data_IF_556062879927
#
_entry.id   IF_556062879927
#
_cell.length_a   1.000
_cell.length_b   1.000
_cell.length_c   1.000
_cell.angle_alpha   90.00
_cell.angle_beta   90.00
_cell.angle_gamma   90.00
#
_symmetry.space_group_name_H-M   'P 1'
#
loop_
_entity.id
_entity.type
_entity.pdbx_description
1 polymer ?
#
# COMPACT_ATOMS: atom_id res chain seq x y z
N UNK A 1 -1.71 12.32 -37.29
CA UNK A 1 -1.44 10.59 -37.43
C UNK A 1 -0.46 9.93 -35.71
N UNK A 2 -1.31 9.32 -34.84
CA UNK A 2 -0.60 9.02 -34.19
C UNK A 2 0.38 7.75 -34.72
N UNK A 3 1.09 7.58 -35.16
CA UNK A 3 1.85 6.84 -35.87
C UNK A 3 2.88 6.47 -34.37
N UNK A 4 2.37 4.86 -33.51
CA UNK A 4 3.47 4.50 -32.95
C UNK A 4 3.22 4.16 -32.04
N UNK A 5 2.30 4.31 -31.60
CA UNK A 5 1.54 3.61 -29.86
C UNK A 5 1.11 1.98 -30.39
N UNK A 6 1.79 1.76 -29.32
CA UNK A 6 1.25 0.20 -29.43
C UNK A 6 -0.26 0.13 -28.50
N UNK A 7 -1.34 -0.76 -29.35
CA UNK A 7 -2.63 -1.14 -28.97
C UNK A 7 -2.43 -1.19 -27.30
N UNK A 8 -3.28 -0.54 -27.08
CA UNK A 8 -3.89 -0.95 -25.50
C UNK A 8 -5.25 -1.85 -25.23
N UNK A 9 -5.21 -2.36 -24.63
CA UNK A 9 -6.28 -3.34 -24.22
C UNK A 9 -7.17 -3.05 -22.73
N UNK A 10 -8.13 -3.56 -22.04
CA UNK A 10 -8.74 -2.96 -20.76
C UNK A 10 -9.65 -4.15 -20.98
N UNK A 11 -9.83 -4.53 -19.17
CA UNK A 11 -10.70 -5.86 -19.01
C UNK A 11 -11.33 -5.44 -17.68
N UNK A 12 -12.28 -4.40 -17.21
CA UNK A 12 -12.69 -3.93 -16.28
C UNK A 12 -13.21 -4.67 -15.20
N UNK A 13 -12.57 -4.67 -14.20
CA UNK A 13 -13.38 -5.88 -12.97
C UNK A 13 -13.93 -5.12 -11.54
N UNK A 14 -14.20 -5.63 -11.06
CA UNK A 14 -15.57 -4.67 -9.86
C UNK A 14 -14.31 -5.80 -8.59
N UNK A 15 -14.20 -5.17 -7.45
CA UNK A 15 -13.96 -5.99 -5.85
C UNK A 15 -14.92 -5.46 -5.41
N UNK A 16 -15.42 -6.24 -4.02
CA UNK A 16 -15.93 -6.26 -3.00
C UNK A 16 -15.65 -5.97 -1.59
N UNK A 17 -14.97 -4.89 -0.93
CA UNK A 17 -14.91 -4.98 0.52
C UNK A 17 -15.62 -5.55 1.77
N UNK A 18 -14.78 -6.66 1.95
CA UNK A 18 -15.61 -7.53 3.78
C UNK A 18 -15.79 -6.20 4.50
N UNK A 19 -15.43 -5.07 4.64
CA UNK A 19 -15.55 -3.91 5.94
C UNK A 19 -15.33 -2.60 5.09
N UNK A 20 -15.37 -1.87 5.90
CA UNK A 20 -15.34 -0.51 5.24
C UNK A 20 -13.51 -0.32 5.51
N UNK A 21 -13.44 0.18 4.09
CA UNK A 21 -11.46 0.25 4.29
C UNK A 21 -10.78 1.44 4.85
N UNK A 22 -11.63 2.56 5.20
CA UNK A 22 -11.01 3.55 5.70
C UNK A 22 -12.12 4.30 5.93
N UNK A 23 -11.54 5.72 6.75
CA UNK A 23 -12.85 6.57 7.46
C UNK A 23 -13.24 7.62 6.05
N UNK A 24 -12.41 8.00 4.97
CA UNK A 24 -12.93 8.54 3.96
C UNK A 24 -14.04 8.14 3.24
N UNK A 25 -13.25 6.63 2.86
CA UNK A 25 -15.07 5.77 1.69
C UNK A 25 -16.25 5.61 2.68
N UNK A 26 -17.09 5.54 2.25
CA UNK A 26 -18.23 4.55 2.61
C UNK A 26 -18.81 3.64 1.54
N UNK A 27 -18.19 3.69 -0.06
CA UNK A 27 -18.33 2.66 -0.65
C UNK A 27 -17.83 1.05 -0.34
N UNK A 28 -18.16 -0.03 -0.71
CA UNK A 28 -17.79 -1.15 -0.46
C UNK A 28 -17.51 -2.13 -1.77
N UNK A 29 -17.81 -0.94 -2.69
CA UNK A 29 -17.22 -1.72 -4.14
C UNK A 29 -16.55 -0.89 -4.84
N UNK A 30 -15.49 -1.35 -5.29
CA UNK A 30 -14.36 -0.73 -5.93
C UNK A 30 -14.28 -0.97 -7.96
N UNK A 31 -14.51 -0.18 -8.35
CA UNK A 31 -14.30 -0.56 -10.02
C UNK A 31 -12.91 -0.18 -10.61
N UNK A 32 -12.19 -1.03 -11.39
CA UNK A 32 -10.83 -0.81 -11.86
C UNK A 32 -10.89 -1.66 -12.76
N UNK A 33 -9.63 -1.66 -13.63
CA UNK A 33 -9.15 -2.17 -15.10
C UNK A 33 -8.10 -2.65 -15.06
N UNK A 34 -7.94 -4.01 -15.60
CA UNK A 34 -6.77 -4.18 -15.92
C UNK A 34 -6.26 -3.64 -17.28
N UNK A 35 -5.12 -3.48 -17.73
CA UNK A 35 -4.83 -3.40 -19.40
C UNK A 35 -3.43 -3.77 -19.15
N UNK A 36 -3.54 -4.14 -20.40
CA UNK A 36 -2.64 -5.03 -21.75
C UNK A 36 -2.25 -4.50 -22.82
N UNK A 37 -0.88 -4.10 -22.76
CA UNK A 37 0.03 -3.72 -23.63
C UNK A 37 1.00 -4.32 -23.87
N UNK A 38 2.16 -3.81 -25.01
CA UNK A 38 3.73 -4.48 -25.47
C UNK A 38 3.70 -5.67 -25.28
N UNK A 39 2.26 -6.78 -24.91
CA UNK A 39 2.71 -8.56 -24.37
C UNK A 39 2.67 -8.31 -22.63
N UNK A 40 2.57 -7.20 -21.92
CA UNK A 40 2.70 -6.70 -19.90
C UNK A 40 1.35 -6.40 -19.98
N UNK A 41 0.63 -6.83 -18.65
CA UNK A 41 -0.49 -6.50 -17.90
C UNK A 41 0.19 -5.28 -16.70
N UNK A 42 -0.91 -4.73 -16.85
CA UNK A 42 -0.54 -3.48 -15.45
C UNK A 42 -2.09 -3.41 -14.82
N UNK A 43 -2.33 -2.50 -14.07
CA UNK A 43 -3.68 -2.45 -13.11
C UNK A 43 -3.75 -1.15 -12.24
N UNK A 44 -5.04 -0.41 -13.20
CA UNK A 44 -5.37 0.90 -12.98
C UNK A 44 -6.30 0.99 -11.70
N UNK A 45 -6.40 1.23 -10.24
CA UNK A 45 -7.23 1.14 -9.39
C UNK A 45 -7.34 2.40 -9.06
N UNK A 46 -8.67 3.45 -9.22
CA UNK A 46 -8.42 4.79 -8.36
C UNK A 46 -9.37 4.49 -7.45
N UNK A 47 -8.21 5.48 -6.39
CA UNK A 47 -9.20 5.92 -5.21
C UNK A 47 -9.68 7.48 -5.18
N UNK A 48 -11.00 7.98 -5.96
CA UNK A 48 -11.43 9.23 -5.97
C UNK A 48 -11.62 9.86 -4.43
N UNK A 49 -11.78 9.27 -3.37
CA UNK A 49 -11.90 9.74 -2.17
C UNK A 49 -10.28 10.10 -1.46
N UNK A 50 -9.14 9.86 -2.15
CA UNK A 50 -7.80 9.84 -1.89
C UNK A 50 -7.11 10.94 -3.42
N UNK A 51 -7.97 11.31 -3.75
CA UNK A 51 -7.24 12.28 -4.51
C UNK A 51 -7.58 12.13 -6.37
N UNK A 52 -7.20 10.27 -6.99
CA UNK A 52 -7.06 9.99 -7.70
C UNK A 52 -8.58 10.74 -8.51
N UNK A 53 -8.13 11.02 -10.19
CA UNK A 53 -9.29 10.67 -10.99
C UNK A 53 -10.26 9.68 -10.81
N UNK A 54 -11.38 9.69 -11.48
CA UNK A 54 -12.67 8.59 -11.28
C UNK A 54 -12.31 7.79 -12.78
N UNK A 55 -12.63 6.68 -12.53
CA UNK A 55 -12.08 5.19 -13.48
C UNK A 55 -12.22 6.30 -15.24
N UNK A 56 -13.51 6.24 -15.48
CA UNK A 56 -13.68 7.14 -16.31
C UNK A 56 -12.51 7.92 -17.09
N UNK A 57 -12.34 9.21 -15.94
CA UNK A 57 -10.94 10.10 -16.52
C UNK A 57 -9.51 9.17 -16.75
N UNK A 58 -8.97 7.80 -15.96
CA UNK A 58 -8.22 7.56 -16.40
C UNK A 58 -8.24 6.65 -17.32
N UNK A 59 -9.39 6.65 -18.18
CA UNK A 59 -9.78 5.58 -19.43
C UNK A 59 -9.06 6.53 -20.08
N UNK A 60 -9.89 7.85 -20.10
CA UNK A 60 -9.64 8.96 -21.26
C UNK A 60 -8.36 9.29 -21.25
N UNK A 61 -7.67 9.27 -20.12
CA UNK A 61 -6.07 9.89 -19.72
C UNK A 61 -5.02 8.65 -20.42
N UNK A 62 -5.47 7.62 -20.90
CA UNK A 62 -4.99 6.07 -20.61
C UNK A 62 -4.69 5.80 -22.27
N UNK A 63 -6.01 6.49 -22.94
CA UNK A 63 -6.09 6.94 -24.39
C UNK A 63 -5.45 7.69 -25.39
N UNK A 64 -5.43 8.89 -23.78
CA UNK A 64 -4.84 10.29 -23.86
C UNK A 64 -3.42 10.53 -23.85
N UNK A 65 -2.94 11.90 -23.31
CA UNK A 65 -1.90 12.12 -22.49
C UNK A 65 -0.97 11.16 -21.60
N UNK A 66 -1.89 10.48 -20.98
CA UNK A 66 -1.18 9.43 -19.68
C UNK A 66 -0.58 10.46 -18.26
N UNK A 67 -1.03 11.39 -18.26
CA UNK A 67 -0.77 12.76 -17.01
C UNK A 67 -0.65 11.90 -16.02
N UNK A 68 -2.08 11.08 -15.89
CA UNK A 68 -1.80 10.60 -14.17
C UNK A 68 -1.27 9.92 -13.50
N UNK A 69 -0.99 10.15 -12.48
CA UNK A 69 -0.17 9.03 -11.50
C UNK A 69 -0.80 7.44 -11.88
N UNK A 70 -1.35 7.28 -11.48
CA UNK A 70 -2.30 5.93 -11.54
C UNK A 70 -2.29 4.99 -12.77
N UNK A 71 -2.62 5.96 -13.98
CA UNK A 71 -2.65 5.58 -15.38
C UNK A 71 -0.62 5.17 -15.93
N UNK A 72 0.08 6.38 -15.52
CA UNK A 72 1.63 6.05 -15.63
C UNK A 72 2.04 4.51 -14.86
N UNK A 73 1.91 4.81 -13.48
CA UNK A 73 2.10 3.28 -13.38
C UNK A 73 1.65 2.49 -13.91
N UNK A 74 0.41 1.95 -13.97
CA UNK A 74 -0.08 1.04 -14.42
C UNK A 74 0.45 0.87 -15.75
N UNK A 75 0.89 1.72 -16.75
CA UNK A 75 1.78 1.27 -17.91
C UNK A 75 3.51 1.15 -18.01
N UNK A 76 3.76 1.55 -16.92
CA UNK A 76 4.68 1.62 -15.94
C UNK A 76 5.00 -0.60 -15.90
N UNK A 77 4.27 -0.85 -15.07
CA UNK A 77 3.93 -1.92 -14.72
C UNK A 77 3.75 -2.84 -15.81
N UNK A 78 3.01 -2.66 -17.03
CA UNK A 78 2.73 -3.38 -18.26
C UNK A 78 3.90 -3.38 -19.04
N UNK A 79 4.66 -2.31 -18.54
CA UNK A 79 6.01 -2.19 -19.32
C UNK A 79 7.32 -3.44 -19.01
N UNK A 80 7.23 -3.49 -17.64
CA UNK A 80 8.48 -4.00 -17.30
C UNK A 80 7.80 -5.34 -16.98
N UNK A 81 6.38 -6.16 -16.92
CA UNK A 81 5.88 -7.12 -16.85
C UNK A 81 5.94 -7.89 -18.60
N UNK A 82 5.98 -7.05 -19.81
CA UNK A 82 5.97 -7.30 -20.79
C UNK A 82 7.73 -7.81 -21.34
N UNK A 83 8.87 -6.62 -20.58
CA UNK A 83 9.78 -7.39 -20.85
C UNK A 83 10.46 -8.91 -20.30
N UNK A 84 10.04 -9.13 -18.88
CA UNK A 84 10.11 -10.35 -18.44
C UNK A 84 9.10 -11.36 -18.88
N UNK A 85 8.27 -11.09 -19.98
CA UNK A 85 7.43 -12.05 -20.39
C UNK A 85 8.18 -12.49 -21.95
N UNK A 86 8.72 -11.55 -22.73
CA UNK A 86 9.11 -11.50 -23.59
C UNK A 86 10.54 -12.97 -23.42
N UNK A 87 10.89 -12.81 -22.41
CA UNK A 87 12.40 -13.94 -22.04
C UNK A 87 11.36 -15.29 -21.28
N UNK A 88 9.84 -15.18 -21.07
CA UNK A 88 9.76 -15.96 -19.91
C UNK A 88 10.35 -16.56 -18.51
N UNK A 89 10.43 -15.27 -18.60
CA UNK A 89 11.41 -14.51 -16.91
C UNK A 89 10.08 -14.56 -15.72
N UNK A 90 10.44 -15.04 -14.82
CA UNK A 90 9.69 -14.88 -13.19
C UNK A 90 9.70 -13.95 -12.50
N UNK A 91 9.48 -12.56 -12.79
CA UNK A 91 10.17 -11.49 -12.12
C UNK A 91 9.84 -11.39 -10.08
N UNK A 92 9.88 -12.55 -9.97
CA UNK A 92 10.44 -12.45 -8.11
C UNK A 92 11.09 -13.29 -8.31
N UNK A 93 12.25 -13.95 -9.70
CA UNK A 93 13.13 -15.33 -9.14
C UNK A 93 14.44 -14.52 -8.89
N UNK A 94 14.74 -15.33 -7.57
CA UNK A 94 15.96 -14.64 -6.63
C UNK A 94 16.08 -13.37 -5.95
N UNK A 95 14.12 -12.76 -5.98
CA UNK A 95 13.99 -11.71 -5.15
C UNK A 95 13.25 -12.23 -3.80
N UNK A 96 14.39 -11.33 -2.65
CA UNK A 96 13.37 -11.19 -1.42
C UNK A 96 12.46 -10.14 -1.48
N UNK A 97 11.22 -10.68 -1.45
CA UNK A 97 9.70 -9.84 -0.45
C UNK A 97 10.11 -9.30 0.98
N UNK A 98 10.30 -8.36 1.27
CA UNK A 98 9.91 -7.97 2.37
C UNK A 98 8.91 -8.52 3.42
N UNK A 99 8.67 -9.19 4.50
CA UNK A 99 7.66 -9.18 5.21
C UNK A 99 6.61 -8.31 5.27
N UNK A 100 5.35 -8.60 5.11
CA UNK A 100 4.17 -7.73 5.65
C UNK A 100 3.45 -7.58 6.92
N UNK A 101 2.99 -6.50 7.13
CA UNK A 101 2.57 -6.24 8.30
C UNK A 101 1.15 -6.46 8.23
N UNK A 102 0.44 -6.79 8.98
CA UNK A 102 -1.20 -7.56 9.26
C UNK A 102 -2.09 -5.96 8.85
N UNK A 103 -2.80 -5.54 7.70
CA UNK A 103 -3.75 -4.39 7.72
C UNK A 103 -5.21 -4.82 8.53
N UNK A 104 -5.36 -4.14 10.05
CA UNK A 104 -6.94 -4.10 10.32
C UNK A 104 -7.89 -2.96 10.19
N UNK A 105 -8.52 -3.04 9.77
CA UNK A 105 -9.69 -1.90 9.39
C UNK A 105 -10.75 -1.56 10.66
N UNK A 106 -10.58 -3.15 11.71
CA UNK A 106 -11.54 -2.41 12.86
C UNK A 106 -11.06 -2.88 14.01
N UNK A 107 -10.68 -2.06 14.94
CA UNK A 107 -10.29 -2.22 16.23
C UNK A 107 -10.83 -3.66 16.77
N UNK A 108 -10.82 -4.57 16.38
CA UNK A 108 -11.14 -6.06 17.01
C UNK A 108 -10.11 -7.24 17.36
N UNK A 109 -10.22 -7.85 18.87
CA UNK A 109 -9.66 -8.34 19.58
C UNK A 109 -9.25 -9.48 19.08
N UNK A 110 -10.26 -9.90 17.91
CA UNK A 110 -10.29 -11.40 17.09
C UNK A 110 -9.23 -11.13 15.67
N UNK A 111 -9.60 -9.94 15.50
CA UNK A 111 -8.38 -9.67 14.24
C UNK A 111 -7.06 -9.53 14.59
N UNK A 112 -6.72 -9.00 15.76
CA UNK A 112 -5.33 -9.46 16.53
C UNK A 112 -5.23 -10.96 16.99
N UNK A 113 -5.80 -11.20 17.42
CA UNK A 113 -5.44 -13.21 17.65
C UNK A 113 -4.95 -13.76 16.43
N UNK A 114 -6.32 -13.71 15.60
CA UNK A 114 -5.84 -13.76 14.33
C UNK A 114 -4.21 -13.94 13.56
N UNK A 115 -4.56 -12.52 13.29
CA UNK A 115 -3.23 -11.90 12.74
C UNK A 115 -1.60 -12.59 13.83
N UNK A 116 -1.86 -12.07 15.09
CA UNK A 116 -0.50 -13.12 15.43
C UNK A 116 -0.22 -14.18 15.79
N UNK A 117 -1.72 -15.35 15.51
CA UNK A 117 -1.48 -16.64 15.64
C UNK A 117 -0.84 -17.05 13.97
N UNK A 118 -1.39 -15.94 13.01
CA UNK A 118 -0.47 -16.52 11.39
C UNK A 118 1.09 -15.85 11.58
N UNK A 119 1.67 -15.25 12.47
CA UNK A 119 2.52 -14.80 12.70
C UNK A 119 3.21 -13.18 12.22
N UNK A 120 2.23 -12.55 12.00
CA UNK A 120 2.52 -11.03 11.87
C UNK A 120 2.94 -10.43 13.15
N UNK A 121 3.80 -9.92 12.94
CA UNK A 121 4.89 -9.07 14.04
C UNK A 121 4.48 -7.17 14.37
N UNK A 122 3.91 -7.42 13.25
CA UNK A 122 3.45 -5.69 13.01
C UNK A 122 1.78 -5.54 12.68
N UNK A 123 1.21 -4.93 13.39
CA UNK A 123 -0.31 -4.54 12.87
C UNK A 123 -0.86 -3.36 12.54
N UNK A 124 -1.11 -2.85 11.49
CA UNK A 124 -1.52 -1.63 11.11
C UNK A 124 -3.19 -1.20 11.31
N UNK A 125 -3.21 -0.52 12.14
CA UNK A 125 -4.65 -0.16 12.50
C UNK A 125 -5.00 1.21 12.11
N UNK A 126 -6.34 1.14 11.35
CA UNK A 126 -6.83 2.54 11.14
C UNK A 126 -7.48 3.31 12.65
N UNK A 127 -6.97 4.19 12.88
CA UNK A 127 -6.91 5.11 14.01
C UNK A 127 -7.58 6.65 13.63
N UNK A 128 -8.13 7.10 14.34
CA UNK A 128 -8.74 8.38 14.68
C UNK A 128 -9.81 9.12 14.32
N UNK A 129 -10.54 7.75 14.75
CA UNK A 129 -12.41 8.04 14.71
C UNK A 129 -12.69 8.24 16.12
N UNK A 130 -12.00 7.55 17.13
CA UNK A 130 -12.37 7.75 19.06
C UNK A 130 -10.79 7.49 19.45
N UNK A 131 -10.30 8.31 19.75
CA UNK A 131 -8.28 8.21 20.55
C UNK A 131 -8.56 7.62 21.82
N UNK A 132 -9.98 7.75 22.68
CA UNK A 132 -9.93 7.05 23.76
C UNK A 132 -10.92 5.25 23.96
N UNK A 133 -11.33 5.29 23.25
CA UNK A 133 -11.77 3.94 23.06
C UNK A 133 -10.15 2.87 21.73
N UNK A 134 -9.74 3.63 21.47
CA UNK A 134 -8.34 3.25 20.41
C UNK A 134 -7.06 2.81 21.80
N UNK A 135 -7.27 4.25 22.49
CA UNK A 135 -6.35 3.78 23.47
C UNK A 135 -6.29 2.64 24.31
N UNK A 136 -7.75 2.57 24.73
CA UNK A 136 -8.44 1.46 25.54
C UNK A 136 -8.22 0.30 25.27
N UNK A 137 -7.94 0.12 24.11
CA UNK A 137 -8.41 -0.77 23.09
C UNK A 137 -6.72 -1.85 22.69
N UNK A 138 -6.02 -0.44 22.50
CA UNK A 138 -4.78 -0.97 22.61
C UNK A 138 -4.34 -1.46 23.87
N UNK A 139 -4.23 -0.69 24.94
CA UNK A 139 -3.52 -0.59 26.87
C UNK A 139 -4.00 -3.13 26.68
N UNK A 140 -5.42 -2.76 26.59
CA UNK A 140 -5.89 -4.47 25.83
C UNK A 140 -5.55 -5.63 25.40
N UNK A 141 -4.59 -5.01 24.22
CA UNK A 141 -4.15 -6.05 23.27
C UNK A 141 -2.81 -5.77 23.36
N UNK A 142 -1.81 -4.79 24.31
CA UNK A 142 -0.53 -4.75 24.91
C UNK A 142 -0.32 -5.79 26.06
N UNK A 143 -1.29 -6.08 26.79
CA UNK A 143 -1.01 -6.80 27.45
C UNK A 143 -1.20 -8.46 27.12
N UNK A 144 -1.97 -8.71 26.14
CA UNK A 144 -1.98 -9.84 25.44
C UNK A 144 -0.76 -10.13 24.30
N UNK A 145 -0.36 -9.53 23.95
CA UNK A 145 0.60 -9.41 22.53
C UNK A 145 1.37 -8.24 22.78
N UNK A 146 2.33 -8.59 24.03
CA UNK A 146 3.74 -7.72 24.25
C UNK A 146 4.51 -7.40 23.19
N UNK A 147 5.03 -8.52 22.07
CA UNK A 147 6.04 -8.29 21.37
C UNK A 147 4.81 -7.98 20.19
N UNK A 148 3.75 -7.58 20.25
CA UNK A 148 3.47 -6.60 18.76
C UNK A 148 3.85 -5.37 18.02
N UNK A 149 4.15 -5.16 17.13
CA UNK A 149 4.08 -3.58 17.33
C UNK A 149 2.80 -3.17 16.05
N UNK A 150 3.01 -1.43 16.38
CA UNK A 150 1.42 -0.93 16.08
C UNK A 150 1.75 -0.16 15.07
N UNK A 151 1.19 0.28 13.80
CA UNK A 151 1.30 0.92 13.16
C UNK A 151 -0.54 1.76 12.94
N UNK A 152 -0.41 3.49 13.39
CA UNK A 152 -1.78 3.83 13.53
C UNK A 152 -2.00 4.86 12.22
N UNK A 153 -3.25 4.26 11.57
CA UNK A 153 -3.55 5.12 10.23
C UNK A 153 -4.14 6.20 10.76
N UNK A 154 -4.06 7.09 10.94
CA UNK A 154 -5.05 8.41 10.96
C UNK A 154 -5.71 9.16 9.71
N UNK A 155 -5.07 9.17 8.74
CA UNK A 155 -5.78 9.71 7.16
C UNK A 155 -5.76 11.12 7.45
N UNK A 156 -5.03 11.83 8.27
CA UNK A 156 -5.03 13.14 8.20
C UNK A 156 -6.44 13.20 9.19
N UNK A 157 -7.01 12.84 9.94
CA UNK A 157 -8.07 13.11 10.69
C UNK A 157 -8.07 14.10 11.93
N UNK A 158 -6.81 14.33 11.87
CA UNK A 158 -6.72 15.02 13.73
C UNK A 158 -5.93 15.79 13.68
N UNK A 159 -6.20 16.48 14.40
CA UNK A 159 -5.79 17.98 15.28
C UNK A 159 -4.04 17.52 15.56
N UNK A 160 -2.90 18.54 15.29
CA UNK A 160 -1.79 18.19 16.51
C UNK A 160 -1.62 18.08 17.41
N UNK A 161 -2.89 18.29 17.86
CA UNK A 161 -3.18 18.54 19.89
C UNK A 161 -3.59 17.56 19.83
N UNK A 162 -4.25 16.74 19.18
CA UNK A 162 -5.20 15.67 20.09
C UNK A 162 -4.19 14.26 19.88
N UNK A 163 -3.40 14.21 18.48
CA UNK A 163 -2.19 13.54 18.53
C UNK A 163 -1.02 13.48 19.52
N UNK A 164 -0.84 14.76 19.49
CA UNK A 164 0.13 15.08 21.01
C UNK A 164 -0.51 14.62 22.75
N UNK A 165 -1.65 14.78 22.45
CA UNK A 165 -2.53 14.15 23.73
C UNK A 165 -2.74 13.00 23.75
N UNK A 166 -2.91 12.26 22.71
CA UNK A 166 -2.88 10.61 22.27
C UNK A 166 -1.67 9.97 22.74
N UNK A 167 -0.71 10.47 22.11
CA UNK A 167 0.50 10.19 22.41
C UNK A 167 0.69 10.01 24.42
N UNK A 168 0.62 11.19 24.46
CA UNK A 168 1.01 11.23 25.98
C UNK A 168 0.15 10.56 26.93
N UNK A 169 -0.95 10.44 26.62
CA UNK A 169 -2.32 9.59 27.51
C UNK A 169 -1.42 7.79 27.23
N UNK A 170 -0.69 7.70 26.34
CA UNK A 170 -0.45 6.51 26.23
C UNK A 170 0.77 5.73 27.56
N UNK A 171 0.82 4.57 27.82
CA UNK A 171 1.31 3.81 28.69
C UNK A 171 2.95 3.97 28.28
N UNK A 172 3.95 4.30 28.78
CA UNK A 172 5.49 3.83 28.31
C UNK A 172 5.65 2.76 28.13
N UNK A 173 5.00 1.57 28.49
CA UNK A 173 5.46 0.15 27.82
C UNK A 173 4.51 0.21 26.29
N UNK A 174 3.66 1.00 26.33
CA UNK A 174 2.63 0.63 25.22
C UNK A 174 2.80 1.71 23.89
N UNK A 175 3.60 3.00 24.70
CA UNK A 175 4.42 3.59 23.34
C UNK A 175 6.00 3.09 22.59
N UNK A 176 6.10 2.30 23.65
CA UNK A 176 7.42 1.49 22.95
C UNK A 176 6.76 0.47 22.15
N UNK A 177 5.91 -0.22 21.89
CA UNK A 177 5.24 -0.83 21.21
C UNK A 177 4.49 -0.54 19.38
N UNK A 178 4.32 1.17 19.63
CA UNK A 178 4.35 1.93 18.50
C UNK A 178 5.03 1.93 17.53
N UNK A 179 5.17 1.52 16.13
CA UNK A 179 6.21 1.53 15.32
C UNK A 179 6.40 3.03 14.80
N UNK A 180 5.13 3.79 14.67
CA UNK A 180 5.12 5.41 13.88
C UNK A 180 3.05 5.47 13.88
N UNK A 181 2.83 6.76 13.85
CA UNK A 181 1.72 7.13 13.11
C UNK A 181 1.86 7.34 11.84
N UNK A 182 0.74 6.96 11.04
CA UNK A 182 1.01 7.52 9.60
C UNK A 182 -0.18 8.44 9.71
N UNK A 183 0.46 9.51 8.77
CA UNK A 183 -0.54 10.55 8.39
C UNK A 183 -1.50 11.39 9.75
N UNK A 184 -0.92 11.51 10.35
CA UNK A 184 -1.62 11.90 12.03
C UNK A 184 -2.54 13.23 12.32
N UNK A 185 -2.21 13.82 11.43
CA UNK A 185 -2.84 15.40 10.88
C UNK A 185 -2.13 15.83 9.60
N UNK A 186 -3.22 16.87 9.23
CA UNK A 186 -2.83 17.29 7.73
C UNK A 186 -1.20 17.85 7.74
N UNK A 187 -0.70 16.85 6.53
CA UNK A 187 1.08 17.85 6.75
C UNK A 187 1.11 19.31 6.73
N UNK A 188 2.11 19.62 7.41
CA UNK A 188 2.94 21.20 7.93
C UNK A 188 4.27 20.18 8.50
N UNK A 189 5.33 21.15 7.78
CA UNK A 189 6.61 20.64 7.85
C UNK A 189 6.68 21.11 9.44
N UNK A 190 6.52 22.26 9.85
CA UNK A 190 6.39 23.09 11.01
C UNK A 190 6.08 22.25 11.95
N UNK A 191 4.72 21.78 12.08
CA UNK A 191 3.90 20.72 12.69
C UNK A 191 4.39 19.99 13.00
N UNK A 192 4.69 19.16 12.16
CA UNK A 192 4.99 17.80 12.27
C UNK A 192 6.63 17.39 12.99
N UNK A 193 7.90 18.47 12.27
CA UNK A 193 8.72 18.40 13.31
C UNK A 193 8.72 18.93 15.06
N UNK A 194 7.74 20.11 15.34
CA UNK A 194 7.34 20.25 16.51
C UNK A 194 6.60 18.54 17.34
N UNK A 195 5.81 18.17 16.89
CA UNK A 195 5.26 16.78 17.18
C UNK A 195 6.37 16.07 17.61
N UNK A 196 7.34 15.35 16.49
CA UNK A 196 8.51 14.52 16.90
C UNK A 196 9.34 15.39 17.90
N UNK A 197 9.48 16.59 17.80
CA UNK A 197 10.72 17.34 19.07
C UNK A 197 9.91 16.87 20.37
N UNK A 198 8.80 17.45 20.51
CA UNK A 198 8.07 17.41 21.76
C UNK A 198 7.88 16.23 22.15
N UNK A 199 7.81 15.11 21.47
CA UNK A 199 7.57 13.77 21.74
C UNK A 199 8.20 12.57 21.34
N UNK A 200 9.19 12.61 22.59
CA UNK A 200 10.33 11.51 22.42
C UNK A 200 9.81 10.31 21.98
N UNK A 201 10.32 9.66 21.18
CA UNK A 201 9.79 8.15 20.97
C UNK A 201 9.03 7.92 19.96
N UNK A 202 7.86 8.78 19.63
CA UNK A 202 7.03 9.32 18.60
C UNK A 202 7.55 9.37 17.16
N UNK A 203 7.48 8.79 16.28
CA UNK A 203 7.53 8.32 15.06
C UNK A 203 6.65 9.00 13.98
N UNK A 204 6.89 9.36 12.84
CA UNK A 204 5.79 9.74 11.94
C UNK A 204 6.31 8.93 10.26
N UNK A 205 4.76 8.80 10.21
CA UNK A 205 5.29 8.26 8.82
C UNK A 205 4.22 8.82 7.24
N UNK A 206 4.90 9.01 6.91
CA UNK A 206 3.74 10.14 5.37
C UNK A 206 3.32 9.59 4.62
N UNK A 207 2.27 9.32 4.33
CA UNK A 207 1.66 8.60 2.59
C UNK A 207 1.20 9.34 1.86
N UNK A 208 0.33 10.15 2.12
CA UNK A 208 0.04 11.67 1.16
C UNK A 208 0.73 12.91 1.58
N UNK A 209 0.36 13.17 -0.04
CA UNK A 209 1.37 14.57 -0.30
C UNK A 209 2.51 15.30 0.37
N UNK A 210 2.90 13.64 0.80
CA UNK A 210 4.34 14.22 1.31
C UNK A 210 5.46 14.49 -0.06
N UNK A 211 5.92 15.72 0.16
CA UNK A 211 7.00 16.19 -0.08
C UNK A 211 8.16 15.38 0.13
N UNK A 212 8.28 14.00 -0.91
CA UNK A 212 9.67 13.03 -0.10
C UNK A 212 10.68 13.70 0.11
N UNK A 213 10.60 14.83 -0.11
CA UNK A 213 11.67 15.81 0.26
C UNK A 213 11.66 16.56 1.95
N UNK A 214 10.93 16.04 2.32
CA UNK A 214 10.77 16.34 3.95
C UNK A 214 11.15 15.96 4.94
N UNK A 215 11.93 16.58 5.58
CA UNK A 215 12.78 15.85 6.81
C UNK A 215 12.21 15.77 8.20
N UNK A 216 10.77 16.27 8.12
CA UNK A 216 9.33 15.96 9.08
C UNK A 216 9.33 14.30 9.43
N UNK A 217 9.26 13.51 8.48
CA UNK A 217 8.51 11.98 8.65
C UNK A 217 9.96 11.45 8.98
N UNK A 218 9.76 10.43 9.70
CA UNK A 218 10.79 9.03 10.13
C UNK A 218 10.81 7.82 9.15
N UNK A 219 9.49 8.06 8.18
CA UNK A 219 9.42 6.94 7.51
C UNK A 219 8.15 7.15 6.34
N UNK A 220 8.73 7.05 5.03
CA UNK A 220 8.10 7.42 3.50
C UNK A 220 6.92 6.42 3.47
N UNK A 221 6.09 6.28 3.11
CA UNK A 221 4.68 4.89 2.66
C UNK A 221 5.17 5.09 1.35
N UNK A 222 5.28 4.38 0.52
CA UNK A 222 5.28 4.25 -0.99
C UNK A 222 4.10 3.19 -1.75
N UNK A 223 3.14 3.48 -2.29
CA UNK A 223 2.34 2.98 -3.01
C UNK A 223 2.90 2.98 -4.92
N UNK A 224 3.31 1.91 -4.71
CA UNK A 224 4.07 1.68 -6.31
C UNK A 224 2.72 1.60 -7.63
N UNK A 225 1.74 1.81 -7.07
CA UNK A 225 0.48 2.10 -8.20
C UNK A 225 0.34 3.41 -8.39
N UNK A 226 1.05 4.50 -7.44
CA UNK A 226 1.01 5.98 -7.83
C UNK A 226 2.06 6.51 -7.73
N UNK A 227 3.14 6.48 -6.63
CA UNK A 227 4.18 6.82 -6.65
C UNK A 227 5.14 6.43 -7.06
N UNK A 228 6.43 6.54 -7.43
CA UNK A 228 7.44 6.33 -8.23
C UNK A 228 8.86 5.84 -7.40
N UNK A 229 8.67 4.57 -6.93
CA UNK A 229 9.38 4.23 -5.88
C UNK A 229 10.44 4.23 -5.80
N UNK A 230 11.55 4.21 -7.03
CA UNK A 230 12.89 4.50 -7.21
C UNK A 230 13.06 6.18 -6.78
N UNK A 231 12.45 6.76 -6.96
CA UNK A 231 12.54 8.33 -6.43
C UNK A 231 12.69 9.01 -5.15
N UNK A 232 11.65 7.68 -4.85
CA UNK A 232 11.13 8.06 -3.38
C UNK A 232 12.17 7.55 -2.37
N UNK A 233 12.72 6.14 -3.05
CA UNK A 233 13.37 5.45 -1.99
C UNK A 233 14.92 5.91 -1.66
N UNK A 234 15.58 6.64 -3.64
CA UNK A 234 16.52 7.18 -2.95
C UNK A 234 16.46 8.57 -1.88
N UNK A 235 15.28 9.37 -2.43
CA UNK A 235 15.30 10.40 -1.97
C UNK A 235 15.13 10.45 -0.07
N UNK A 236 14.33 9.00 0.36
CA UNK A 236 14.52 8.53 1.52
C UNK A 236 15.77 8.29 2.18
N UNK A 237 16.63 7.32 1.52
CA UNK A 237 18.17 7.29 1.66
C UNK A 237 19.29 8.12 2.08
N UNK A 238 18.57 9.17 1.35
CA UNK A 238 19.59 10.40 1.58
C UNK A 238 19.39 10.78 2.68
N UNK A 239 18.21 10.38 3.36
CA UNK A 239 17.54 11.47 4.58
C UNK A 239 17.77 9.85 5.53
N UNK A 240 18.31 8.78 6.03
CA UNK A 240 17.96 8.62 6.08
C UNK A 240 16.81 7.67 6.96
N UNK A 241 15.94 7.99 6.25
CA UNK A 241 14.46 7.66 6.45
C UNK A 241 14.06 6.10 6.06
N UNK A 242 13.11 5.94 6.53
CA UNK A 242 12.59 4.06 6.52
C UNK A 242 11.75 4.14 5.43
N UNK A 243 11.64 2.82 4.88
CA UNK A 243 10.30 3.12 3.58
C UNK A 243 9.72 2.11 3.88
N UNK A 244 8.24 2.19 3.52
CA UNK A 244 7.14 1.19 3.75
C UNK A 244 6.64 1.12 2.42
N UNK A 245 6.81 0.06 1.78
CA UNK A 245 6.15 -0.33 0.41
C UNK A 245 4.58 -0.85 0.78
N UNK A 246 3.67 -0.05 0.51
CA UNK A 246 1.97 -0.55 0.66
C UNK A 246 1.42 -0.84 -1.23
N UNK A 247 0.56 -1.91 -0.86
CA UNK A 247 -0.72 -1.78 -2.20
C UNK A 247 -1.32 -0.64 -1.73
N UNK A 248 -1.96 -0.87 -2.78
CA UNK A 248 -3.15 0.59 -2.53
C UNK A 248 -4.51 -0.25 -2.43
N UNK A 249 -4.41 -1.22 -1.88
CA UNK A 249 -5.99 -2.24 -1.51
C UNK A 249 -6.20 -2.20 -3.35
N UNK A 250 -5.87 -2.79 -4.14
CA UNK A 250 -5.91 -2.75 -5.03
C UNK A 250 -5.92 -4.11 -5.92
N UNK A 251 -6.14 -4.24 -7.06
CA UNK A 251 -6.22 -6.06 -7.56
C UNK A 251 -5.43 -6.85 -6.99
N UNK A 252 -5.63 -7.98 -7.20
CA UNK A 252 -4.13 -9.06 -6.42
C UNK A 252 -2.94 -8.50 -7.86
N UNK A 253 -3.06 -8.54 -9.07
CA UNK A 253 -1.62 -7.84 -10.17
C UNK A 253 -0.99 -6.59 -9.55
N UNK A 254 -2.07 -5.81 -8.88
CA UNK A 254 -1.56 -4.50 -9.03
C UNK A 254 -0.31 -4.88 -7.19
N UNK A 255 -1.65 -5.46 -6.39
CA UNK A 255 -0.74 -6.24 -4.94
C UNK A 255 0.81 -6.69 -5.24
N UNK A 256 0.68 -7.88 -6.25
CA UNK A 256 1.90 -7.83 -6.91
C UNK A 256 3.02 -7.38 -7.25
N UNK A 257 2.81 -6.34 -8.69
CA UNK A 257 3.63 -5.19 -8.74
C UNK A 257 4.02 -4.38 -7.42
N UNK A 258 3.32 -4.23 -6.52
CA UNK A 258 3.77 -3.45 -5.42
C UNK A 258 4.93 -4.30 -4.40
N UNK A 259 4.59 -5.73 -4.33
CA UNK A 259 5.74 -6.77 -3.98
C UNK A 259 6.86 -6.83 -4.25
N UNK A 260 6.44 -6.96 -5.92
CA UNK A 260 8.25 -6.77 -6.72
C UNK A 260 8.30 -5.56 -6.27
N UNK A 261 7.80 -4.19 -6.53
CA UNK A 261 8.97 -2.98 -6.36
C UNK A 261 9.32 -3.39 -4.67
N UNK A 262 8.70 -3.61 -3.65
CA UNK A 262 8.97 -3.61 -2.72
C UNK A 262 10.78 -4.48 -2.64
N UNK A 263 10.28 -5.53 -3.23
CA UNK A 263 12.08 -6.60 -3.01
C UNK A 263 12.67 -5.93 -3.79
N UNK A 264 12.71 -5.30 -4.93
CA UNK A 264 13.66 -4.13 -5.65
C UNK A 264 14.22 -3.15 -4.98
N UNK A 265 13.50 -2.26 -4.13
CA UNK A 265 14.03 -1.71 -3.24
C UNK A 265 14.82 -1.95 -1.84
N UNK A 266 14.34 -3.21 -1.64
CA UNK A 266 15.39 -3.75 -0.94
C UNK A 266 16.74 -4.10 -1.19
N UNK A 267 17.24 -4.56 -2.30
CA UNK A 267 17.72 -5.06 -3.26
C UNK A 267 18.46 -3.64 -3.51
N UNK A 268 18.48 -2.27 -3.99
CA UNK A 268 19.09 -1.42 -4.16
C UNK A 268 19.22 -0.18 -3.18
N UNK A 269 18.47 -0.38 -1.90
CA UNK A 269 18.90 0.56 -1.07
C UNK A 269 18.85 -0.59 0.37
N UNK A 270 19.53 -1.57 1.00
CA UNK A 270 19.60 -1.93 1.41
C UNK A 270 19.58 -1.32 3.19
N UNK A 271 18.51 -1.58 3.75
CA UNK A 271 18.76 -1.61 5.52
C UNK A 271 17.67 -0.03 5.05
N UNK A 272 17.07 0.20 4.36
CA UNK A 272 15.53 1.49 4.51
C UNK A 272 14.76 0.84 4.57
N UNK A 273 14.48 -0.51 3.55
CA UNK A 273 13.00 -0.80 3.68
C UNK A 273 13.31 -2.10 4.83
N UNK A 274 11.46 -1.54 5.51
CA UNK A 274 10.96 -2.13 6.28
C UNK A 274 9.68 -3.01 6.25
N UNK A 275 9.19 -3.53 7.55
CA UNK A 275 8.05 -4.68 7.15
C UNK A 275 6.90 -3.72 6.54
N UNK A 276 6.51 -4.44 5.18
CA UNK A 276 6.01 -3.99 4.17
C UNK A 276 3.94 -4.08 4.71
N UNK A 277 3.28 -3.43 3.49
CA UNK A 277 1.98 -3.54 3.97
C UNK A 277 1.24 -4.44 2.08
N UNK A 278 1.90 -5.43 1.30
CA UNK A 278 1.38 -5.71 0.55
C UNK A 278 0.40 -7.04 0.73
N UNK A 279 0.16 -7.15 1.54
CA UNK A 279 -1.11 -8.44 1.87
C UNK A 279 -2.71 -7.95 2.16
N UNK A 280 -3.15 -7.01 1.41
CA UNK A 280 -4.15 -6.79 1.48
C UNK A 280 -5.69 -7.38 0.97
N UNK A 281 -5.38 -8.58 -0.19
CA UNK A 281 -6.24 -9.24 -1.08
C UNK A 281 -7.37 -9.96 0.37
N UNK A 282 -7.07 -10.04 1.54
CA UNK A 282 -7.97 -10.74 2.53
C UNK A 282 -9.07 -9.75 2.79
N UNK A 283 -8.66 -8.16 2.09
CA UNK A 283 -10.12 -7.15 2.71
C UNK A 283 -10.77 -7.14 1.81
N UNK A 284 -10.63 -7.84 1.14
CA UNK A 284 -12.00 -8.03 -0.26
C UNK A 284 -12.62 -9.57 -0.49
N UNK A 285 -13.71 -9.78 -1.02
CA UNK A 285 -14.27 -11.03 -0.95
C UNK A 285 -13.01 -11.63 -2.23
N UNK A 286 -13.31 -12.74 -1.96
CA UNK A 286 -12.27 -14.15 -2.70
C UNK A 286 -12.28 -14.26 -4.38
N UNK A 287 -11.54 -13.70 -5.06
CA UNK A 287 -11.44 -14.18 -6.42
C UNK A 287 -10.39 -15.19 -7.05
N UNK A 288 -10.60 -15.67 -8.14
CA UNK A 288 -9.52 -16.82 -8.65
C UNK A 288 -7.79 -16.31 -8.74
N UNK A 289 -7.86 -14.55 -8.85
CA UNK A 289 -6.55 -13.70 -8.82
C UNK A 289 -6.13 -13.88 -6.89
N UNK A 290 -7.17 -13.43 -6.08
CA UNK A 290 -6.83 -13.76 -4.93
C UNK A 290 -6.10 -14.99 -4.16
N UNK A 291 -7.24 -16.03 -4.34
CA UNK A 291 -6.42 -17.48 -4.75
C UNK A 291 -5.32 -17.65 -4.96
N UNK A 292 -4.43 -16.90 -5.88
CA UNK A 292 -3.01 -17.66 -6.58
C UNK A 292 -2.24 -16.64 -5.14
N UNK A 293 -2.50 -15.52 -4.63
CA UNK A 293 -1.88 -14.54 -3.59
C UNK A 293 -1.66 -15.81 -2.11
N UNK A 294 -2.51 -16.44 -1.86
CA UNK A 294 -2.52 -17.78 -1.05
C UNK A 294 -3.23 -17.27 -0.21
N UNK A 295 -2.56 -17.84 1.40
CA UNK A 295 -3.24 -17.44 2.39
C UNK A 295 -2.87 -15.90 3.15
N UNK A 296 -3.30 -15.32 3.54
CA UNK A 296 -3.05 -13.96 4.58
C UNK A 296 -2.14 -14.44 5.63
N UNK A 297 -0.73 -13.53 5.11
CA UNK A 297 0.68 -14.43 6.26
C UNK A 297 1.47 -13.44 6.32
N UNK A 298 2.92 -13.18 6.44
CA UNK A 298 3.48 -11.89 6.43
C UNK A 298 4.10 -12.05 5.63
N UNK A 299 4.75 -13.48 4.77
CA UNK A 299 5.38 -13.55 3.91
C UNK A 299 4.30 -14.04 2.90
N UNK A 300 4.83 -12.65 1.57
CA UNK A 300 4.45 -12.13 0.06
C UNK A 300 4.25 -13.83 -0.83
N UNK A 301 3.61 -14.59 -1.12
CA UNK A 301 3.39 -15.58 -2.31
C UNK A 301 3.05 -14.93 -3.39
N UNK A 302 4.61 -14.80 -3.94
CA UNK A 302 4.03 -14.33 -5.52
C UNK A 302 3.46 -15.52 -6.37
N UNK A 303 2.52 -15.12 -7.22
CA UNK A 303 2.16 -16.06 -8.50
C UNK A 303 2.95 -16.55 -9.30
N UNK A 304 2.61 -17.67 -9.72
CA UNK A 304 3.62 -18.51 -10.44
C UNK A 304 3.74 -17.95 -12.06
N UNK A 305 4.58 -18.28 -12.92
CA UNK A 305 4.41 -17.47 -14.26
C UNK A 305 5.51 -17.26 -14.87
N UNK A 306 5.09 -16.76 -16.09
CA UNK A 306 6.13 -15.41 -16.11
C UNK A 306 5.90 -13.95 -15.97
N UNK A 307 6.64 -13.25 -15.76
CA UNK A 307 6.24 -11.89 -15.56
C UNK A 307 6.02 -12.11 -13.69
N UNK A 308 4.72 -11.27 -13.78
CA UNK A 308 4.37 -11.03 -12.36
C UNK A 308 2.94 -12.72 -12.09
N UNK A 309 3.33 -13.29 -13.09
CA UNK A 309 2.54 -14.31 -12.97
C UNK A 309 1.02 -14.50 -13.74
N UNK A 310 -0.11 -15.15 -13.28
CA UNK A 310 -1.15 -15.02 -13.31
C UNK A 310 -1.53 -15.58 -15.07
N UNK A 311 -0.29 -16.28 -15.16
CA UNK A 311 -0.96 -16.68 -16.98
C UNK A 311 -2.00 -16.79 -17.65
N UNK A 312 -2.49 -18.20 -16.52
CA UNK A 312 -3.77 -18.45 -17.16
C UNK A 312 -5.09 -17.50 -17.12
N UNK A 313 -5.41 -17.26 -15.90
CA UNK A 313 -6.20 -16.30 -15.46
C UNK A 313 -6.05 -15.25 -16.56
N UNK A 314 -5.02 -14.33 -16.81
CA UNK A 314 -5.00 -13.18 -17.87
C UNK A 314 -5.33 -13.39 -19.14
N UNK A 315 -4.98 -14.98 -19.81
CA UNK A 315 -5.43 -15.56 -20.96
C UNK A 315 -7.17 -15.41 -21.50
N UNK A 316 -7.80 -15.69 -20.59
CA UNK A 316 -8.82 -15.64 -20.46
C UNK A 316 -9.66 -15.04 -19.92
N UNK A 317 -9.07 -14.13 -19.82
CA UNK A 317 -10.22 -12.46 -19.53
C UNK A 317 -10.76 -12.26 -21.25
N UNK A 318 -11.86 -11.41 -21.12
CA UNK A 318 -12.49 -11.12 -22.21
C UNK A 318 -11.69 -9.39 -22.44
N UNK A 319 -10.68 -9.27 -23.17
CA UNK A 319 -10.15 -8.34 -23.13
C UNK A 319 -10.76 -6.97 -24.64
N UNK A 320 -10.80 -6.01 -23.72
CA UNK A 320 -11.36 -4.99 -25.04
C UNK A 320 -10.50 -3.82 -25.34
N UNK A 321 -10.54 -3.83 -26.78
CA UNK A 321 -9.44 -2.67 -27.15
C UNK A 321 -9.81 -1.29 -26.79
N UNK A 322 -8.93 -0.62 -26.34
CA UNK A 322 -9.38 0.88 -25.81
C UNK A 322 -9.54 1.64 -27.33
N UNK A 323 -10.37 2.25 -27.65
CA UNK A 323 -10.50 3.21 -28.78
C UNK A 323 -9.39 4.24 -29.05
#
# INVERSE_FOLDING_TARGET
MEEGREPVWYWHYRMRSVARLNALTARREFDGVLIRTGGGFGCIHPWPELGDPPLTKCLEDLAGVRRWPVVRRALRCAEMDAAAREHDDWMFEDLEVPPSHATVVRAEPGAIESAAALGFTHVKLKAGSDLAAEADFLTQMHAAFPDLRWRLDFNETREATEVAGFWQGLAPALQRQIDFFEDPCPFAEGVWNDLRRNHRGLRLAVDREASPLSDAADIVVIKPAVDEPFLLGDAANDRGQRVVVTSAMDHPLGQTFAAWEAGRLGVFFPGITDICGLQTHHLFEKSAFSERLGAWKPEFQAPEGSGLGFNDLLEELPWRRLG
#
